data_IF_331952136998
#
_entry.id   IF_331952136998
#
_cell.length_a   1.000
_cell.length_b   1.000
_cell.length_c   1.000
_cell.angle_alpha   90.00
_cell.angle_beta   90.00
_cell.angle_gamma   90.00
#
_symmetry.space_group_name_H-M   'P 1'
#
loop_
_entity.id
_entity.type
_entity.pdbx_description
1 polymer ?
#
# COMPACT_ATOMS: atom_id res chain seq x y z
N UNK A 1 -14.36 -71.78 -8.11
CA UNK A 1 -13.34 -70.34 -7.66
C UNK A 1 -13.68 -69.86 -8.32
N UNK A 2 -14.72 -68.68 -7.08
CA UNK A 2 -15.00 -67.59 -8.13
C UNK A 2 -13.81 -66.54 -7.86
N UNK A 3 -13.14 -65.68 -8.86
CA UNK A 3 -11.93 -64.89 -8.83
C UNK A 3 -12.71 -63.51 -8.34
N UNK A 4 -11.45 -63.66 -7.07
CA UNK A 4 -11.76 -62.22 -5.67
C UNK A 4 -11.29 -61.12 -6.91
N UNK A 5 -12.25 -60.28 -7.07
CA UNK A 5 -11.89 -59.07 -7.86
C UNK A 5 -11.56 -58.07 -7.14
N UNK A 6 -10.64 -57.77 -6.77
CA UNK A 6 -9.33 -57.35 -6.59
C UNK A 6 -10.54 -55.14 -6.13
N UNK A 7 -10.50 -55.44 -5.16
CA UNK A 7 -11.34 -53.77 -5.24
C UNK A 7 -10.28 -52.83 -5.22
N UNK A 8 -10.32 -51.45 -5.92
CA UNK A 8 -9.51 -50.64 -6.55
C UNK A 8 -9.69 -49.66 -5.01
N UNK A 9 -8.54 -48.78 -4.69
CA UNK A 9 -8.61 -48.46 -3.62
C UNK A 9 -9.98 -47.27 -3.26
N UNK A 10 -10.53 -46.34 -4.21
CA UNK A 10 -11.54 -45.85 -4.42
C UNK A 10 -12.91 -46.69 -3.74
N UNK A 11 -13.13 -47.77 -4.73
CA UNK A 11 -13.86 -48.68 -4.28
C UNK A 11 -14.13 -49.14 -2.60
N UNK A 12 -12.97 -49.30 -2.10
CA UNK A 12 -12.84 -49.83 -0.76
C UNK A 12 -13.02 -48.50 0.23
N UNK A 13 -12.78 -47.02 -0.45
CA UNK A 13 -13.24 -46.05 0.30
C UNK A 13 -14.50 -45.83 0.13
N UNK A 14 -15.25 -45.82 -0.87
CA UNK A 14 -16.88 -45.72 -1.01
C UNK A 14 -17.32 -46.98 0.06
N UNK A 15 -17.01 -47.97 0.05
CA UNK A 15 -18.17 -48.70 1.50
C UNK A 15 -17.42 -48.73 2.36
N UNK A 16 -16.32 -48.04 2.57
CA UNK A 16 -15.96 -47.86 4.14
C UNK A 16 -16.52 -46.26 4.71
N UNK A 17 -16.77 -45.55 3.39
CA UNK A 17 -17.53 -44.57 4.03
C UNK A 17 -19.30 -44.37 4.16
N UNK A 18 -19.81 -45.99 3.43
CA UNK A 18 -21.23 -46.12 3.47
C UNK A 18 -21.11 -46.69 4.70
N UNK A 19 -20.36 -47.68 5.35
CA UNK A 19 -20.83 -48.78 6.56
C UNK A 19 -20.43 -47.60 7.91
N UNK A 20 -19.43 -46.13 7.70
CA UNK A 20 -19.06 -45.67 8.62
C UNK A 20 -19.45 -43.98 8.55
N UNK A 21 -21.00 -44.18 8.26
CA UNK A 21 -21.33 -42.60 7.88
C UNK A 21 -21.18 -41.54 8.87
N UNK A 22 -21.46 -42.05 10.46
CA UNK A 22 -20.78 -41.15 11.51
C UNK A 22 -19.70 -40.73 11.55
N UNK A 23 -18.68 -41.62 11.53
CA UNK A 23 -17.16 -41.78 11.68
C UNK A 23 -16.81 -40.40 10.13
N UNK A 24 -17.04 -40.48 9.20
CA UNK A 24 -16.68 -39.95 8.16
C UNK A 24 -17.66 -38.88 8.35
N UNK A 25 -18.88 -38.14 8.65
CA UNK A 25 -19.40 -36.97 9.44
C UNK A 25 -18.34 -36.38 10.51
N UNK A 26 -18.43 -37.08 10.99
CA UNK A 26 -17.23 -36.04 12.16
C UNK A 26 -15.91 -35.82 11.60
N UNK A 27 -15.65 -37.00 11.16
CA UNK A 27 -13.54 -36.65 10.18
C UNK A 27 -14.08 -35.14 9.19
N UNK A 28 -15.07 -35.42 8.34
CA UNK A 28 -15.35 -34.28 7.51
C UNK A 28 -15.20 -32.85 8.61
N UNK A 29 -16.06 -32.47 9.14
CA UNK A 29 -16.34 -31.50 9.65
C UNK A 29 -15.38 -31.01 10.79
N UNK A 30 -14.42 -32.28 11.18
CA UNK A 30 -13.19 -31.72 11.66
C UNK A 30 -12.08 -31.24 11.22
N UNK A 31 -11.72 -31.84 9.66
CA UNK A 31 -10.99 -30.80 8.74
C UNK A 31 -11.36 -29.50 8.05
N UNK A 32 -12.92 -29.35 8.03
CA UNK A 32 -13.22 -28.26 7.80
C UNK A 32 -13.34 -27.37 8.55
N UNK A 33 -13.52 -27.86 9.83
CA UNK A 33 -13.34 -26.55 11.09
C UNK A 33 -11.65 -25.98 11.46
N UNK A 34 -10.67 -27.13 11.20
CA UNK A 34 -9.39 -26.94 11.18
C UNK A 34 -9.05 -26.08 10.33
N UNK A 35 -9.18 -25.94 9.16
CA UNK A 35 -8.92 -25.04 7.46
C UNK A 35 -9.97 -23.89 7.33
N UNK A 36 -10.91 -24.06 8.49
CA UNK A 36 -11.52 -22.79 8.48
C UNK A 36 -10.70 -21.65 9.85
N UNK A 37 -10.77 -22.25 10.79
CA UNK A 37 -9.45 -21.86 11.45
C UNK A 37 -8.32 -21.22 11.19
N UNK A 38 -7.91 -22.09 10.37
CA UNK A 38 -6.46 -21.58 9.78
C UNK A 38 -6.33 -20.16 8.78
N UNK A 39 -7.32 -20.51 8.19
CA UNK A 39 -8.02 -19.44 7.13
C UNK A 39 -8.30 -17.85 7.97
N UNK A 40 -9.25 -18.09 9.32
CA UNK A 40 -9.74 -17.40 9.93
C UNK A 40 -8.31 -16.29 11.10
N UNK A 41 -7.51 -17.42 11.33
CA UNK A 41 -5.61 -16.88 11.09
C UNK A 41 -5.10 -16.39 10.59
N UNK A 42 -5.19 -16.64 9.40
CA UNK A 42 -4.57 -16.24 8.20
C UNK A 42 -4.90 -14.56 7.68
N UNK A 43 -6.53 -14.55 7.78
CA UNK A 43 -7.48 -13.41 6.95
C UNK A 43 -6.78 -12.52 8.23
N UNK A 44 -6.92 -12.51 9.26
CA UNK A 44 -6.99 -11.71 10.76
C UNK A 44 -8.57 -10.70 10.59
N UNK A 45 -9.55 -11.20 10.26
CA UNK A 45 -10.68 -10.17 10.14
C UNK A 45 -11.50 -9.58 10.75
N UNK A 46 -11.41 -9.79 12.02
CA UNK A 46 -11.30 -9.06 13.22
C UNK A 46 -10.55 -7.83 13.65
N UNK A 47 -9.45 -8.04 13.58
CA UNK A 47 -7.97 -7.70 14.20
C UNK A 47 -7.77 -6.21 13.57
N UNK A 48 -8.42 -4.65 14.69
CA UNK A 48 -8.01 -3.93 14.19
C UNK A 48 -6.68 -3.32 14.51
N UNK A 49 -5.85 -2.95 13.63
CA UNK A 49 -4.46 -2.37 13.74
C UNK A 49 -4.45 -1.06 14.17
N UNK A 50 -3.67 -0.49 15.33
CA UNK A 50 -3.74 0.28 15.38
C UNK A 50 -1.68 0.84 15.72
N UNK A 51 -1.06 0.15 15.43
CA UNK A 51 -0.04 0.73 15.83
C UNK A 51 0.70 -0.27 14.23
N UNK A 52 2.17 0.48 13.73
CA UNK A 52 2.72 -0.18 12.92
C UNK A 52 3.14 -1.31 12.87
N UNK A 53 3.47 -1.67 13.92
CA UNK A 53 4.20 -3.19 14.41
C UNK A 53 3.23 -4.00 14.43
N UNK A 54 2.04 -3.61 14.29
CA UNK A 54 0.71 -4.78 14.46
C UNK A 54 0.79 -5.29 12.78
N UNK A 55 0.68 -4.47 12.06
CA UNK A 55 0.69 -5.09 10.65
C UNK A 55 1.30 -5.79 10.62
N UNK A 56 1.33 -7.57 10.05
CA UNK A 56 1.93 -8.63 9.46
C UNK A 56 2.63 -8.77 8.38
N UNK A 57 3.75 -9.05 8.83
CA UNK A 57 4.63 -8.59 7.25
C UNK A 57 4.25 -9.10 6.33
N UNK A 58 3.06 -10.47 6.00
CA UNK A 58 2.55 -10.99 4.89
C UNK A 58 1.91 -9.86 4.00
N UNK A 59 1.14 -9.09 4.85
CA UNK A 59 0.07 -8.23 4.32
C UNK A 59 0.90 -6.82 3.79
N UNK A 60 2.13 -6.95 4.04
CA UNK A 60 3.41 -5.75 3.18
C UNK A 60 3.72 -6.42 1.66
N UNK A 61 4.05 -7.63 1.77
CA UNK A 61 4.23 -8.57 0.71
C UNK A 61 2.85 -8.85 -0.40
N UNK A 62 2.49 -9.52 0.32
CA UNK A 62 0.75 -9.52 -0.50
C UNK A 62 0.21 -8.59 -1.12
N UNK A 63 0.41 -7.01 -0.54
CA UNK A 63 -0.10 -6.19 -0.69
C UNK A 63 -1.90 -5.76 -0.59
N UNK A 64 -2.14 -6.79 0.60
CA UNK A 64 -3.32 -6.41 1.02
C UNK A 64 -3.85 -4.95 1.49
N UNK A 65 -4.82 -4.81 0.71
CA UNK A 65 -5.91 -3.49 0.53
C UNK A 65 -6.18 -3.34 2.09
N UNK A 66 -6.02 -2.65 2.95
CA UNK A 66 -6.96 -2.24 3.67
C UNK A 66 -7.53 -0.71 3.65
N UNK A 67 -9.08 -1.04 4.80
CA UNK A 67 -9.73 0.67 4.95
C UNK A 67 -9.49 1.18 6.11
N UNK A 68 -10.11 2.14 6.25
CA UNK A 68 -10.19 3.12 7.63
C UNK A 68 -10.55 4.43 7.03
N UNK A 69 -10.95 5.32 7.96
CA UNK A 69 -11.33 6.47 8.02
C UNK A 69 -10.12 7.53 8.64
N UNK A 70 -9.45 8.00 8.06
CA UNK A 70 -9.05 9.77 8.28
C UNK A 70 -9.57 10.38 9.43
N UNK A 71 -8.61 10.44 10.59
CA UNK A 71 -9.74 11.27 11.65
C UNK A 71 -8.78 12.50 11.89
N UNK A 72 -7.09 12.81 11.90
CA UNK A 72 -6.56 13.91 11.68
C UNK A 72 -5.68 13.68 11.01
N UNK A 73 -4.62 14.92 10.60
CA UNK A 73 -3.64 15.09 9.94
C UNK A 73 -2.44 15.37 10.62
N UNK A 74 -1.25 15.17 10.72
CA UNK A 74 -0.44 15.45 11.73
C UNK A 74 0.59 16.08 10.39
N UNK A 75 1.07 16.92 11.16
CA UNK A 75 2.45 17.49 9.82
C UNK A 75 3.74 16.54 10.57
N UNK A 76 4.05 16.19 11.40
CA UNK A 76 5.07 15.44 11.66
C UNK A 76 5.57 14.22 10.96
N UNK A 77 7.33 14.40 10.94
CA UNK A 77 7.66 12.87 10.23
C UNK A 77 7.05 13.27 8.96
N UNK A 78 6.56 14.52 7.87
CA UNK A 78 6.64 14.60 6.57
C UNK A 78 5.01 13.96 6.37
N UNK A 79 3.84 14.68 7.53
CA UNK A 79 2.77 14.53 7.00
C UNK A 79 2.24 13.20 7.48
N UNK A 80 1.68 12.84 8.26
CA UNK A 80 0.94 11.47 8.97
C UNK A 80 -0.47 11.87 8.61
N UNK A 81 -1.37 10.79 8.24
CA UNK A 81 -2.30 10.42 7.99
C UNK A 81 -2.78 9.52 9.15
N UNK A 82 -3.47 10.36 10.12
CA UNK A 82 -4.40 9.32 11.40
C UNK A 82 -5.46 8.24 11.06
N UNK A 83 -5.40 6.98 10.84
CA UNK A 83 -6.72 6.46 10.60
C UNK A 83 -6.92 5.62 11.43
N UNK A 84 -8.26 5.45 11.36
CA UNK A 84 -8.98 4.83 11.95
C UNK A 84 -8.82 3.47 10.98
N UNK A 85 -8.61 2.14 11.63
CA UNK A 85 -8.61 0.83 10.60
C UNK A 85 -9.86 0.33 11.02
N UNK A 86 -10.19 0.05 9.97
CA UNK A 86 -11.98 -0.97 9.82
C UNK A 86 -11.17 -2.14 9.36
N UNK A 87 -11.20 -2.91 10.49
CA UNK A 87 -11.34 -4.82 10.29
C UNK A 87 -12.55 -4.88 8.89
N UNK A 88 -12.08 -6.37 8.16
CA UNK A 88 -13.34 -6.79 7.65
C UNK A 88 -14.62 -6.84 8.12
N UNK A 89 -14.79 -7.56 9.89
CA UNK A 89 -15.44 -7.63 10.62
C UNK A 89 -15.58 -7.01 11.60
N UNK A 90 -16.18 -5.70 11.84
CA UNK A 90 -16.52 -4.86 12.74
C UNK A 90 -16.71 -5.44 14.14
N UNK A 91 -15.85 -5.17 14.94
CA UNK A 91 -16.43 -5.53 16.52
C UNK A 91 -16.91 -4.17 17.23
N UNK A 92 -17.59 -4.06 18.51
CA UNK A 92 -17.48 -3.62 18.97
C UNK A 92 -16.53 -2.91 19.98
N UNK A 93 -16.42 -1.51 20.13
CA UNK A 93 -15.33 -0.72 20.72
C UNK A 93 -15.62 -0.80 22.18
N UNK A 94 -14.49 -1.30 22.62
CA UNK A 94 -14.45 -1.69 24.00
C UNK A 94 -13.00 -0.87 24.57
N UNK A 95 -12.19 0.00 23.85
CA UNK A 95 -11.32 0.60 24.46
C UNK A 95 -10.89 2.33 24.04
N UNK A 96 -10.53 3.02 24.16
CA UNK A 96 -10.05 4.55 23.77
C UNK A 96 -9.45 4.40 22.26
N UNK A 97 -9.70 4.72 21.19
CA UNK A 97 -9.38 5.16 19.98
C UNK A 97 -8.00 5.61 19.71
N UNK A 98 -7.45 4.41 19.60
CA UNK A 98 -6.03 5.00 19.00
C UNK A 98 -5.93 4.90 17.28
N UNK A 99 -5.55 5.43 16.71
CA UNK A 99 -5.16 5.67 15.19
C UNK A 99 -3.65 5.13 14.64
N UNK A 100 -3.79 4.34 13.32
CA UNK A 100 -3.31 4.27 12.27
C UNK A 100 -2.01 5.22 11.80
N UNK A 101 -0.65 5.83 12.13
CA UNK A 101 -0.09 6.47 11.33
C UNK A 101 -0.04 6.16 9.97
N UNK A 102 0.05 6.90 9.41
CA UNK A 102 0.17 6.45 7.33
C UNK A 102 1.04 7.16 6.80
N UNK A 103 2.03 7.51 6.34
CA UNK A 103 2.51 8.16 5.26
C UNK A 103 2.42 8.17 3.90
N UNK A 104 2.03 8.60 3.16
CA UNK A 104 1.95 8.16 1.70
C UNK A 104 3.15 8.18 0.95
N UNK A 105 3.06 6.96 0.71
CA UNK A 105 3.97 6.39 -0.09
C UNK A 105 5.25 7.30 -0.85
N UNK A 106 6.67 7.65 -0.97
CA UNK A 106 7.14 8.67 -2.25
C UNK A 106 7.52 9.95 -2.40
N UNK A 107 6.33 11.13 -1.24
CA UNK A 107 6.07 11.91 -1.10
C UNK A 107 6.39 12.27 0.02
N UNK A 108 7.12 13.83 -0.54
CA UNK A 108 7.03 15.32 0.70
C UNK A 108 6.00 16.34 0.17
N UNK A 109 5.20 15.99 1.33
CA UNK A 109 4.06 16.96 1.39
C UNK A 109 4.03 18.23 1.53
N UNK A 110 3.93 19.41 0.81
CA UNK A 110 3.83 20.91 0.98
C UNK A 110 2.68 21.52 1.89
N UNK A 111 2.54 22.38 2.59
CA UNK A 111 2.11 23.22 3.51
C UNK A 111 0.73 23.48 2.91
N UNK A 112 0.69 23.70 1.45
CA UNK A 112 -0.65 23.76 0.64
C UNK A 112 -1.45 22.27 0.83
N UNK A 113 -0.57 21.48 0.67
CA UNK A 113 -0.98 19.57 0.17
C UNK A 113 -1.61 19.33 1.51
N UNK A 114 -1.24 20.04 2.68
CA UNK A 114 -1.84 20.01 4.20
C UNK A 114 -3.01 20.15 4.45
N UNK A 115 -3.18 21.52 4.18
CA UNK A 115 -4.07 22.40 4.09
C UNK A 115 -5.76 21.07 3.05
N UNK A 116 -4.91 20.96 1.48
CA UNK A 116 -5.31 20.35 0.92
C UNK A 116 -6.13 18.73 1.27
N UNK A 117 -5.71 17.85 2.07
CA UNK A 117 -5.82 16.89 3.00
C UNK A 117 -6.64 17.38 3.55
N UNK A 118 -6.52 17.92 4.57
CA UNK A 118 -7.17 18.67 5.94
C UNK A 118 -8.45 18.78 5.39
N UNK A 119 -8.63 19.56 4.16
CA UNK A 119 -10.35 19.74 3.50
C UNK A 119 -10.78 18.62 2.61
N UNK A 120 -10.11 17.92 1.78
CA UNK A 120 -10.92 17.07 1.00
C UNK A 120 -10.65 15.28 1.60
N UNK A 121 -9.60 14.95 2.55
CA UNK A 121 -9.44 13.72 2.83
C UNK A 121 -10.12 13.64 4.38
N UNK A 122 -10.00 14.44 5.19
CA UNK A 122 -9.98 14.46 6.49
C UNK A 122 -11.28 14.20 6.81
N UNK A 123 -11.72 13.30 7.72
CA UNK A 123 -12.90 12.49 8.22
C UNK A 123 -13.57 11.71 6.87
N UNK A 124 -12.91 11.51 5.89
CA UNK A 124 -13.35 10.73 4.76
C UNK A 124 -12.89 8.96 4.82
N UNK A 125 -13.20 8.47 4.46
CA UNK A 125 -13.18 6.62 4.25
C UNK A 125 -12.34 6.36 3.19
N UNK A 126 -11.11 5.67 3.10
CA UNK A 126 -9.82 5.66 2.58
C UNK A 126 -9.37 4.56 2.66
N UNK A 127 -8.82 3.63 1.67
CA UNK A 127 -8.37 2.82 0.99
C UNK A 127 -6.75 3.19 1.07
N UNK A 128 -6.32 1.79 1.80
CA UNK A 128 -4.51 2.03 1.89
C UNK A 128 -4.15 0.90 1.84
N UNK A 129 -2.34 0.31 0.77
CA UNK A 129 -2.33 -0.58 0.47
C UNK A 129 -0.56 -0.67 1.48
N UNK A 130 -0.35 -1.02 2.29
CA UNK A 130 0.78 -0.60 3.36
C UNK A 130 1.94 -1.21 2.36
N UNK A 131 2.95 -0.88 2.10
CA UNK A 131 4.76 -1.34 1.66
C UNK A 131 5.60 -1.86 2.57
N UNK A 132 5.99 -0.74 3.98
CA UNK A 132 6.85 -0.73 4.24
C UNK A 132 6.13 -0.47 5.97
N UNK A 133 7.03 -0.79 6.77
CA UNK A 133 6.03 -0.24 8.00
C UNK A 133 7.80 0.34 9.02
N UNK A 134 7.57 1.45 9.03
CA UNK A 134 8.28 2.24 10.26
C UNK A 134 8.15 2.31 11.62
N UNK A 135 9.43 2.08 12.55
CA UNK A 135 8.97 2.47 13.73
C UNK A 135 7.79 3.13 14.33
N UNK A 136 7.51 4.23 13.44
CA UNK A 136 6.54 5.19 13.95
C UNK A 136 5.52 5.46 13.30
N UNK A 137 5.26 5.12 11.95
CA UNK A 137 4.36 5.01 10.86
C UNK A 137 4.20 3.95 10.27
N UNK A 138 3.22 3.74 9.19
CA UNK A 138 3.42 3.23 7.93
C UNK A 138 3.47 3.52 6.31
N UNK A 139 4.01 3.30 5.20
CA UNK A 139 4.32 3.98 4.50
C UNK A 139 3.57 3.15 3.61
N UNK A 140 2.38 3.99 2.67
CA UNK A 140 1.26 3.48 2.22
C UNK A 140 1.14 4.56 0.89
N UNK A 141 0.36 3.17 -0.16
CA UNK A 141 -0.17 3.97 -1.09
C UNK A 141 -1.94 4.00 -1.16
N UNK A 142 -2.37 5.39 -1.05
CA UNK A 142 -3.41 6.14 -0.54
C UNK A 142 -4.52 6.39 -1.37
N UNK A 143 -5.84 5.81 -1.47
CA UNK A 143 -7.07 6.08 -2.36
C UNK A 143 -8.33 6.34 -1.21
N UNK A 144 -9.01 6.58 -2.06
CA UNK A 144 -10.78 7.39 -1.87
C UNK A 144 -11.18 7.26 -2.94
N UNK A 145 -12.48 6.46 -2.29
CA UNK A 145 -13.30 6.76 -3.62
C UNK A 145 -14.17 8.25 -3.69
N UNK A 146 -14.26 8.98 -4.86
CA UNK A 146 -15.16 10.14 -5.02
C UNK A 146 -15.53 9.85 -6.32
N UNK A 147 -17.22 10.29 -5.93
CA UNK A 147 -18.20 10.18 -7.36
C UNK A 147 -18.46 8.56 -8.03
N UNK A 148 -18.60 7.65 -7.57
CA UNK A 148 -17.45 6.03 -7.80
C UNK A 148 -16.56 5.66 -8.47
N UNK A 149 -15.57 6.62 -8.58
CA UNK A 149 -14.04 6.78 -9.02
C UNK A 149 -13.15 6.55 -7.60
N UNK A 150 -11.88 5.49 -8.60
CA UNK A 150 -11.13 5.46 -7.04
C UNK A 150 -9.87 6.82 -7.31
N UNK A 151 -9.84 7.67 -6.39
CA UNK A 151 -8.73 8.43 -6.73
C UNK A 151 -7.30 8.13 -5.97
N UNK A 152 -6.15 8.16 -6.58
CA UNK A 152 -4.84 7.83 -5.96
C UNK A 152 -4.52 9.00 -5.19
N UNK A 153 -4.55 9.39 -3.96
CA UNK A 153 -4.01 10.54 -3.04
C UNK A 153 -3.03 10.98 -3.59
N UNK A 154 -1.66 10.12 -3.30
CA UNK A 154 -0.72 10.40 -3.80
C UNK A 154 -0.30 11.07 -5.44
N UNK A 155 -1.04 10.29 -6.25
CA UNK A 155 -0.70 11.09 -7.81
C UNK A 155 -1.69 12.43 -8.00
N UNK A 156 -3.11 12.62 -6.89
CA UNK A 156 -3.40 14.03 -7.31
C UNK A 156 -2.43 15.43 -6.36
N UNK A 157 -2.25 15.10 -5.20
CA UNK A 157 -1.22 15.78 -4.79
C UNK A 157 -0.58 16.11 -5.97
N UNK A 158 0.01 15.06 -6.47
CA UNK A 158 1.67 15.68 -7.08
C UNK A 158 1.54 16.17 -8.53
N UNK A 159 0.36 16.03 -8.51
CA UNK A 159 -0.35 16.44 -9.87
C UNK A 159 -0.95 17.85 -10.07
N UNK A 160 -1.81 18.32 -8.52
CA UNK A 160 -1.35 19.65 -7.85
C UNK A 160 -0.22 20.78 -8.13
N UNK A 161 0.48 19.95 -7.90
CA UNK A 161 2.24 20.47 -7.38
C UNK A 161 2.30 20.58 -5.57
N UNK A 162 1.30 20.04 -4.87
CA UNK A 162 1.17 19.95 -3.55
C UNK A 162 2.05 19.05 -2.75
N UNK A 163 2.51 17.87 -3.78
CA UNK A 163 3.43 17.09 -3.03
C UNK A 163 4.91 16.72 -3.81
N UNK A 164 5.88 16.75 -3.54
CA UNK A 164 7.58 16.72 -4.40
C UNK A 164 7.63 15.02 -4.14
N UNK A 165 7.97 14.61 -5.10
CA UNK A 165 8.64 12.95 -5.11
C UNK A 165 9.72 13.24 -4.58
N UNK A 166 10.05 12.30 -3.13
CA UNK A 166 11.04 12.12 -2.75
C UNK A 166 11.62 10.63 -2.77
N UNK A 167 12.92 10.36 -3.61
CA UNK A 167 13.22 8.79 -3.89
C UNK A 167 13.31 8.11 -2.87
N UNK A 168 14.06 8.47 -1.91
CA UNK A 168 14.77 7.47 -0.68
C UNK A 168 14.16 6.83 0.09
N UNK A 169 12.53 7.40 -0.27
CA UNK A 169 11.62 5.96 0.16
C UNK A 169 11.12 4.94 -0.07
N UNK A 170 11.13 5.15 -1.90
CA UNK A 170 11.02 4.10 -2.84
C UNK A 170 11.78 3.46 -3.52
N UNK A 171 13.39 4.00 -3.12
CA UNK A 171 14.88 3.36 -3.97
C UNK A 171 14.76 1.62 -3.39
N UNK A 172 14.65 1.59 -1.95
CA UNK A 172 13.90 0.41 -1.62
C UNK A 172 13.34 -0.54 -1.86
N UNK A 173 11.82 -0.65 -2.14
CA UNK A 173 10.52 -0.78 -2.46
C UNK A 173 10.78 -0.60 -4.38
N UNK A 174 11.55 -0.64 -4.69
CA UNK A 174 11.15 0.07 -6.49
C UNK A 174 11.38 -1.55 -7.10
N UNK A 175 11.94 -2.92 -6.40
CA UNK A 175 12.15 -3.79 -6.89
C UNK A 175 10.86 -4.70 -7.49
N UNK A 176 9.62 -4.21 -6.86
CA UNK A 176 8.42 -5.01 -7.53
C UNK A 176 7.41 -3.97 -8.30
N UNK A 177 7.52 -5.04 -9.32
CA UNK A 177 6.44 -4.39 -10.82
C UNK A 177 5.41 -2.98 -10.00
N UNK A 178 4.60 -3.51 -9.10
CA UNK A 178 3.60 -2.19 -8.59
C UNK A 178 4.22 -1.34 -8.23
N UNK A 179 4.69 -1.01 -7.55
CA UNK A 179 5.28 -0.10 -7.24
C UNK A 179 6.46 0.90 -7.87
N UNK A 180 7.25 -0.32 -8.71
CA UNK A 180 7.51 0.72 -9.77
C UNK A 180 6.57 1.12 -11.01
N UNK A 181 5.39 0.90 -11.06
CA UNK A 181 3.77 1.42 -11.94
C UNK A 181 3.46 2.17 -11.07
N UNK A 182 3.39 2.94 -9.68
CA UNK A 182 2.84 3.68 -9.16
C UNK A 182 3.85 5.03 -9.08
N UNK A 183 5.22 4.41 -9.13
CA UNK A 183 6.57 5.72 -9.03
C UNK A 183 6.51 6.10 -10.13
N UNK A 184 6.22 5.59 -11.66
CA UNK A 184 6.11 6.08 -12.88
C UNK A 184 5.05 7.00 -12.71
N UNK A 185 4.01 6.41 -12.10
CA UNK A 185 2.62 7.43 -12.09
C UNK A 185 2.79 8.49 -11.33
N UNK A 186 3.42 8.25 -10.87
CA UNK A 186 4.01 10.09 -9.97
C UNK A 186 4.22 10.63 -10.44
N UNK A 187 5.55 10.45 -11.57
CA UNK A 187 6.58 11.04 -12.05
C UNK A 187 5.97 11.51 -13.84
N UNK A 188 5.18 10.95 -13.96
CA UNK A 188 4.14 11.45 -14.80
C UNK A 188 3.10 12.70 -14.27
N UNK A 189 2.68 12.54 -13.07
CA UNK A 189 2.22 14.13 -12.36
C UNK A 189 2.91 15.06 -12.48
N UNK A 190 4.26 14.16 -11.67
CA UNK A 190 4.80 15.52 -11.57
C UNK A 190 5.16 16.22 -12.77
N UNK A 191 5.58 15.93 -13.92
CA UNK A 191 6.15 16.03 -14.94
C UNK A 191 5.13 17.47 -15.77
N UNK A 192 4.05 16.89 -15.11
CA UNK A 192 2.43 17.75 -15.71
C UNK A 192 2.56 18.82 -14.97
N UNK A 193 2.45 18.81 -13.63
CA UNK A 193 2.46 19.74 -12.74
C UNK A 193 3.37 20.77 -12.90
N UNK A 194 4.84 20.32 -13.66
CA UNK A 194 5.90 21.01 -13.74
C UNK A 194 5.47 21.94 -15.26
N UNK A 195 5.24 21.08 -16.11
CA UNK A 195 4.51 21.60 -16.97
C UNK A 195 3.76 22.70 -17.38
N UNK A 196 2.44 22.58 -16.37
CA UNK A 196 1.24 23.63 -16.05
C UNK A 196 1.78 24.62 -14.96
N UNK A 197 2.96 24.30 -14.30
CA UNK A 197 3.12 25.53 -13.53
C UNK A 197 2.33 25.11 -12.13
N UNK A 198 1.61 24.24 -12.08
CA UNK A 198 0.62 24.11 -10.93
C UNK A 198 1.20 23.83 -9.53
N UNK A 199 0.83 24.70 -8.16
CA UNK A 199 1.47 24.92 -6.81
C UNK A 199 2.45 25.44 -6.83
N UNK A 200 3.51 24.56 -5.96
CA UNK A 200 4.67 24.36 -5.68
C UNK A 200 6.10 24.69 -7.27
N UNK A 201 5.55 24.43 -8.39
CA UNK A 201 6.30 25.02 -9.57
C UNK A 201 6.16 26.05 -10.19
N UNK A 202 4.55 26.92 -9.81
CA UNK A 202 4.94 28.00 -10.04
C UNK A 202 5.74 28.69 -9.32
N UNK A 203 6.40 28.57 -8.32
CA UNK A 203 7.58 29.46 -8.05
C UNK A 203 8.94 28.71 -8.28
N UNK A 204 9.11 28.04 -8.74
CA UNK A 204 10.43 26.90 -9.13
C UNK A 204 10.67 28.05 -10.53
N UNK A 205 11.94 28.53 -10.55
CA UNK A 205 12.09 29.07 -11.81
C UNK A 205 12.71 27.63 -12.60
N UNK A 206 11.76 27.43 -13.80
CA UNK A 206 12.42 26.31 -14.85
C UNK A 206 14.20 26.44 -15.27
N UNK A 207 14.99 26.05 -15.31
CA UNK A 207 15.87 26.27 -15.61
C UNK A 207 15.95 26.07 -17.17
N UNK A 208 16.44 27.79 -18.06
CA UNK A 208 16.27 27.85 -19.32
C UNK A 208 16.98 26.76 -20.01
N UNK A 209 16.15 26.54 -20.88
CA UNK A 209 16.74 25.58 -22.12
C UNK A 209 18.42 25.81 -22.06
N UNK A 210 18.49 27.25 -22.11
CA UNK A 210 20.13 27.03 -22.47
C UNK A 210 21.02 26.83 -21.40
N UNK A 211 20.98 27.08 -20.18
CA UNK A 211 21.44 26.50 -18.76
C UNK A 211 21.64 25.33 -18.42
N UNK A 212 20.32 23.95 -19.56
CA UNK A 212 20.41 22.69 -19.82
C UNK A 212 21.26 22.41 -20.86
N UNK A 213 21.48 23.26 -21.27
CA UNK A 213 22.36 22.79 -22.76
C UNK A 213 23.82 23.04 -21.98
N UNK A 214 24.12 24.30 -21.26
CA UNK A 214 24.94 24.67 -20.82
C UNK A 214 25.92 23.80 -19.92
N UNK A 215 25.00 23.14 -18.81
CA UNK A 215 25.14 22.01 -18.39
C UNK A 215 25.56 20.44 -18.33
N UNK A 216 24.43 19.84 -19.49
CA UNK A 216 24.71 18.99 -20.01
C UNK A 216 26.30 19.33 -20.93
N UNK A 217 26.43 20.18 -21.35
CA UNK A 217 27.76 20.47 -21.98
C UNK A 217 29.43 20.34 -20.67
N UNK A 218 28.90 21.44 -19.92
CA UNK A 218 29.51 20.91 -19.23
C UNK A 218 30.22 19.95 -18.30
N UNK A 219 29.54 19.02 -18.60
CA UNK A 219 29.40 17.77 -18.14
C UNK A 219 29.74 16.95 -18.45
N UNK A 220 29.87 16.96 -19.82
CA UNK A 220 30.32 15.93 -21.03
C UNK A 220 31.79 16.40 -21.13
N UNK A 221 32.30 18.00 -21.19
CA UNK A 221 33.59 18.12 -21.14
C UNK A 221 34.29 17.55 -19.74
N UNK A 222 33.33 17.74 -18.90
CA UNK A 222 34.42 17.17 -17.26
C UNK A 222 34.52 15.69 -17.63
N UNK A 223 33.66 14.70 -18.24
CA UNK A 223 33.92 13.47 -18.33
C UNK A 223 34.88 13.05 -19.75
N UNK A 224 35.00 14.25 -20.39
CA UNK A 224 36.00 13.95 -22.02
C UNK A 224 38.02 14.93 -21.21
N UNK A 225 37.54 15.41 -20.33
CA UNK A 225 39.00 16.41 -19.91
C UNK A 225 39.55 15.14 -18.72
N UNK A 226 40.05 14.19 -18.50
CA UNK A 226 40.50 13.66 -17.42
C UNK A 226 41.63 14.56 -17.01
N UNK A 227 41.50 14.85 -15.60
CA UNK A 227 42.70 14.99 -14.85
C UNK A 227 43.77 15.45 -15.52
N UNK A 228 44.39 17.16 -16.20
CA UNK A 228 45.57 17.50 -15.86
C UNK A 228 45.42 18.53 -15.39
N UNK A 229 45.53 18.59 -13.73
CA UNK A 229 46.25 18.93 -12.60
C UNK A 229 47.15 18.21 -11.64
N UNK A 230 48.35 18.80 -12.30
CA UNK A 230 49.56 18.55 -11.10
C UNK A 230 49.22 19.24 -9.84
#
# INVERSE_FOLDING_TARGET
>A
MVPEKKLNILEKFIIFSETNTKIVKVFSYGIASISLAAALYQIKPFVKFRKPSSIPSRFLHKKVQLQGTVTRIEPNYGTLLMVDHKPLIPLPRLSNPKYLPIKIAGLDITVNGISWLQTIVNRKDINFIPLATEKNYVICIVSMQQNKEYIEIGKELTKLGFAIITEDSLKKLIKDKDILNYYKCLLNAQKWAQRKRNGYWHFVKNPTFLWRIQQNLSNKLKSILPMFVV
#
